data_IF_725397971035
#
_entry.id   IF_725397971035
#
_cell.length_a   1.000
_cell.length_b   1.000
_cell.length_c   1.000
_cell.angle_alpha   90.00
_cell.angle_beta   90.00
_cell.angle_gamma   90.00
#
_symmetry.space_group_name_H-M   'P 1'
#
loop_
_entity.id
_entity.type
_entity.pdbx_description
1 polymer ?
#
# COMPACT_ATOMS: atom_id res chain seq x y z
N UNK A 1 20.19 -4.14 -19.76
CA UNK A 1 18.57 -2.99 -19.61
C UNK A 1 17.28 -3.82 -19.01
N UNK A 2 17.46 -2.93 -17.43
CA UNK A 2 16.43 -3.65 -17.15
C UNK A 2 15.04 -2.50 -17.65
N UNK A 3 14.55 -3.20 -17.68
CA UNK A 3 12.54 -2.44 -18.72
C UNK A 3 12.09 -1.14 -17.93
N UNK A 4 12.14 -0.25 -18.12
CA UNK A 4 10.99 0.73 -17.48
C UNK A 4 10.23 0.21 -16.80
N UNK A 5 9.94 0.49 -15.20
CA UNK A 5 8.95 -0.07 -14.55
C UNK A 5 7.36 0.81 -15.27
N UNK A 6 7.02 0.18 -16.21
CA UNK A 6 5.67 0.40 -16.79
C UNK A 6 4.63 0.81 -15.88
N UNK A 7 3.52 1.86 -16.35
CA UNK A 7 2.59 2.13 -15.72
C UNK A 7 1.80 0.78 -15.25
N UNK A 8 1.53 0.50 -14.02
CA UNK A 8 0.31 -1.18 -13.66
C UNK A 8 -0.40 -0.06 -14.67
N UNK A 9 -1.36 -1.07 -15.41
CA UNK A 9 -2.40 -0.74 -15.89
C UNK A 9 -3.54 -1.08 -14.53
N UNK A 10 -4.22 0.13 -14.17
CA UNK A 10 -4.64 0.12 -12.74
C UNK A 10 -6.12 -0.94 -12.81
N UNK A 11 -6.23 -0.57 -14.06
CA UNK A 11 -7.68 -1.81 -14.47
C UNK A 11 -7.62 -2.74 -14.40
N UNK A 12 -6.25 -3.05 -14.29
CA UNK A 12 -6.38 -4.87 -14.38
C UNK A 12 -5.77 -5.43 -13.39
N UNK A 13 -4.67 -4.55 -12.37
CA UNK A 13 -4.64 -4.40 -10.95
C UNK A 13 -6.00 -4.56 -9.85
N UNK A 14 -7.15 -3.24 -10.10
CA UNK A 14 -8.30 -3.11 -9.43
C UNK A 14 -9.29 -4.41 -9.65
N UNK A 15 -9.04 -5.37 -11.02
CA UNK A 15 -9.46 -6.90 -11.18
C UNK A 15 -9.27 -7.37 -10.06
N UNK A 16 -10.44 -7.87 -9.38
CA UNK A 16 -10.06 -8.78 -8.31
C UNK A 16 -9.41 -10.17 -8.83
N UNK A 17 -8.00 -10.37 -8.70
CA UNK A 17 -7.74 -11.80 -8.45
C UNK A 17 -8.94 -12.80 -8.01
N UNK A 18 -9.53 -13.51 -8.56
CA UNK A 18 -10.44 -14.48 -8.33
C UNK A 18 -9.73 -15.31 -7.26
N UNK A 19 -9.32 -15.11 -5.69
CA UNK A 19 -9.29 -15.89 -5.09
C UNK A 19 -10.47 -16.39 -4.33
N UNK A 20 -11.42 -17.04 -5.36
CA UNK A 20 -13.12 -17.43 -4.78
C UNK A 20 -13.49 -17.67 -3.21
N UNK A 21 -13.40 -15.79 -3.05
CA UNK A 21 -14.39 -15.97 -1.96
C UNK A 21 -15.29 -15.20 -2.27
N UNK A 22 -16.77 -16.33 -2.12
CA UNK A 22 -17.65 -15.77 -2.32
C UNK A 22 -18.22 -14.88 -0.95
N UNK A 23 -17.89 -14.06 -0.47
CA UNK A 23 -18.35 -13.04 0.57
C UNK A 23 -19.67 -13.33 0.99
N UNK A 24 -20.27 -14.64 1.32
CA UNK A 24 -21.29 -14.52 1.67
C UNK A 24 -21.71 -13.14 2.51
N UNK A 25 -22.44 -12.72 2.05
CA UNK A 25 -22.96 -11.61 2.89
C UNK A 25 -23.75 -12.40 3.91
N UNK A 26 -23.36 -12.50 4.91
CA UNK A 26 -23.90 -13.68 6.01
C UNK A 26 -24.84 -12.39 6.72
N UNK A 27 -26.13 -12.78 6.18
CA UNK A 27 -27.25 -12.45 7.13
C UNK A 27 -26.66 -12.05 8.54
N UNK A 28 -26.97 -10.80 9.20
CA UNK A 28 -26.58 -10.50 10.76
C UNK A 28 -27.39 -11.74 11.63
N UNK A 29 -26.62 -12.96 12.03
CA UNK A 29 -27.14 -13.62 12.82
C UNK A 29 -27.51 -13.07 14.53
N UNK A 30 -27.87 -11.74 14.34
CA UNK A 30 -28.06 -10.98 15.60
C UNK A 30 -28.61 -9.96 15.46
N UNK A 31 -29.16 -9.77 14.37
CA UNK A 31 -30.38 -8.74 13.64
C UNK A 31 -31.88 -9.55 14.10
N UNK A 32 -32.66 -8.85 14.72
CA UNK A 32 -33.97 -8.64 15.05
C UNK A 32 -34.93 -8.33 13.81
N UNK A 33 -33.86 -8.22 12.35
CA UNK A 33 -34.94 -7.78 11.31
C UNK A 33 -34.62 -9.45 10.58
N UNK A 34 -36.14 -9.50 10.04
CA UNK A 34 -36.31 -10.36 8.94
C UNK A 34 -35.40 -10.49 7.67
N UNK A 35 -35.14 -11.53 7.23
CA UNK A 35 -34.20 -11.52 6.09
C UNK A 35 -34.77 -10.79 5.07
N UNK A 36 -36.43 -10.82 4.55
CA UNK A 36 -36.60 -10.17 3.79
C UNK A 36 -36.41 -8.62 3.90
N UNK A 37 -36.44 -8.21 5.21
CA UNK A 37 -36.43 -6.39 5.38
C UNK A 37 -35.12 -6.26 5.10
N UNK A 38 -33.86 -7.24 5.97
CA UNK A 38 -32.94 -7.27 5.36
C UNK A 38 -32.17 -6.31 3.55
N UNK A 39 -33.03 -7.61 2.81
CA UNK A 39 -32.86 -7.24 1.24
C UNK A 39 -33.59 -6.00 1.24
N UNK A 40 -34.36 -5.80 1.42
CA UNK A 40 -34.98 -4.75 1.43
C UNK A 40 -34.66 -3.03 1.07
N UNK A 41 -33.77 -3.01 2.88
CA UNK A 41 -32.52 -2.22 2.96
C UNK A 41 -31.89 -2.36 2.33
N UNK A 42 -31.24 -3.10 2.02
CA UNK A 42 -30.27 -3.36 0.90
C UNK A 42 -30.43 -2.73 -0.96
N UNK A 43 -31.38 -3.12 -1.09
CA UNK A 43 -31.90 -2.59 -1.96
C UNK A 43 -32.10 -0.98 -2.23
N UNK A 44 -32.73 -1.08 -1.13
CA UNK A 44 -32.87 0.71 -0.96
C UNK A 44 -31.91 1.15 -1.18
N UNK A 45 -31.09 1.07 0.17
CA UNK A 45 -29.58 1.52 0.33
C UNK A 45 -29.25 2.26 -0.90
N UNK A 46 -28.76 0.93 -1.89
CA UNK A 46 -28.50 0.40 -3.01
C UNK A 46 -29.00 1.53 -4.17
N UNK A 47 -30.22 1.58 -4.55
CA UNK A 47 -31.30 2.37 -5.50
C UNK A 47 -30.44 3.92 -4.58
N UNK A 48 -30.29 4.12 -3.43
CA UNK A 48 -30.23 5.56 -2.77
C UNK A 48 -29.31 5.98 -3.18
N UNK A 49 -27.78 5.07 -3.16
CA UNK A 49 -26.38 4.95 -3.26
C UNK A 49 -26.41 5.64 -4.89
N UNK A 50 -27.11 5.03 -5.90
CA UNK A 50 -26.83 4.75 -7.22
C UNK A 50 -27.87 5.91 -8.04
N UNK A 51 -28.42 6.93 -6.96
CA UNK A 51 -29.37 8.38 -7.31
C UNK A 51 -28.46 9.16 -6.93
N UNK A 52 -27.59 9.57 -6.24
CA UNK A 52 -26.55 10.36 -6.22
C UNK A 52 -26.28 11.14 -7.40
N UNK A 53 -26.85 12.20 -8.08
CA UNK A 53 -26.24 12.43 -9.12
C UNK A 53 -26.34 13.86 -8.96
N UNK A 54 -25.14 14.93 -9.21
CA UNK A 54 -24.43 16.22 -9.74
C UNK A 54 -23.74 16.90 -8.62
N UNK A 55 -23.80 18.01 -8.29
CA UNK A 55 -22.46 18.77 -7.89
C UNK A 55 -22.12 18.43 -6.28
N UNK A 56 -23.17 17.89 -5.73
CA UNK A 56 -22.83 17.20 -4.12
C UNK A 56 -22.06 15.78 -3.95
N UNK A 57 -21.51 15.18 -5.20
CA UNK A 57 -20.94 13.96 -5.49
C UNK A 57 -19.89 13.69 -4.26
N UNK A 58 -19.93 12.52 -3.49
CA UNK A 58 -18.51 12.36 -2.81
C UNK A 58 -17.51 11.51 -3.74
N UNK A 59 -16.41 12.62 -3.42
CA UNK A 59 -15.45 12.42 -4.12
C UNK A 59 -14.38 11.00 -4.61
N UNK A 60 -15.31 10.30 -3.27
CA UNK A 60 -15.04 8.43 -3.76
C UNK A 60 -15.83 7.94 -4.50
N UNK A 61 -17.41 8.17 -4.99
CA UNK A 61 -17.99 7.93 -5.58
C UNK A 61 -17.55 7.63 -7.00
N UNK A 62 -16.66 8.05 -8.04
CA UNK A 62 -15.80 7.88 -8.93
C UNK A 62 -15.10 6.54 -8.58
N UNK A 63 -14.28 6.46 -7.63
CA UNK A 63 -13.83 4.90 -7.88
C UNK A 63 -14.81 4.18 -6.93
N UNK A 64 -15.52 4.02 -6.27
CA UNK A 64 -16.60 2.87 -6.46
C UNK A 64 -17.16 2.65 -7.60
N UNK A 65 -17.62 3.59 -8.53
CA UNK A 65 -18.21 2.70 -9.94
C UNK A 65 -16.85 1.96 -10.73
N UNK A 66 -15.44 2.37 -10.72
CA UNK A 66 -14.28 1.68 -11.24
C UNK A 66 -14.62 0.69 -10.30
N UNK A 67 -14.41 0.63 -8.90
CA UNK A 67 -14.58 -1.12 -8.29
C UNK A 67 -15.32 -2.13 -8.81
N UNK A 68 -16.62 -1.36 -9.23
CA UNK A 68 -17.64 -2.30 -9.12
C UNK A 68 -17.34 -2.67 -10.50
N UNK A 69 -17.23 -2.27 -11.37
CA UNK A 69 -16.59 -2.39 -12.70
C UNK A 69 -15.19 -3.37 -12.93
N UNK A 70 -14.76 -3.18 -11.96
CA UNK A 70 -13.55 -4.57 -11.72
C UNK A 70 -14.20 -5.45 -11.30
N UNK A 71 -15.32 -5.48 -10.77
CA UNK A 71 -16.00 -6.92 -10.04
C UNK A 71 -16.44 -7.13 -8.48
N UNK A 72 -16.10 -6.17 -8.24
CA UNK A 72 -16.21 -5.98 -6.08
C UNK A 72 -17.64 -6.21 -6.04
N UNK A 73 -17.89 -6.53 -5.06
CA UNK A 73 -19.34 -6.36 -4.23
C UNK A 73 -19.96 -5.22 -3.81
N UNK A 74 -20.66 -4.52 -4.20
CA UNK A 74 -21.11 -3.05 -4.21
C UNK A 74 -20.78 -2.49 -2.77
N UNK A 75 -21.49 -3.09 -1.69
CA UNK A 75 -21.18 -2.68 -0.42
C UNK A 75 -19.25 -2.69 -0.24
N UNK A 76 -18.91 -4.20 -0.34
CA UNK A 76 -17.58 -3.80 -0.19
C UNK A 76 -16.65 -2.73 -0.97
N UNK A 77 -17.00 -2.41 -2.62
CA UNK A 77 -16.37 -1.62 -3.35
C UNK A 77 -16.71 -0.30 -2.76
N UNK A 78 -17.81 0.08 -2.55
CA UNK A 78 -18.12 1.50 -1.43
C UNK A 78 -17.47 1.58 -0.36
N UNK A 79 -17.54 0.90 0.49
CA UNK A 79 -15.88 0.85 1.78
C UNK A 79 -14.48 0.79 1.45
N UNK A 80 -14.21 0.22 -0.15
CA UNK A 80 -12.68 0.52 -0.50
C UNK A 80 -12.68 1.80 -0.68
N UNK A 81 -13.80 2.34 -1.35
CA UNK A 81 -13.61 3.74 -2.59
C UNK A 81 -13.33 4.54 -1.26
N UNK A 82 -14.80 4.93 -0.25
CA UNK A 82 -14.44 5.50 1.21
C UNK A 82 -13.37 5.59 1.45
N UNK A 83 -12.82 4.50 2.05
CA UNK A 83 -11.68 3.97 2.76
C UNK A 83 -10.02 4.53 2.40
N UNK A 84 -10.27 4.70 1.16
CA UNK A 84 -9.00 5.30 0.17
C UNK A 84 -8.95 6.75 -0.20
N UNK A 85 -10.19 7.23 0.34
CA UNK A 85 -9.63 8.86 0.01
C UNK A 85 -9.59 9.19 1.23
N UNK A 86 -8.75 10.43 1.20
CA UNK A 86 -8.49 11.31 1.91
C UNK A 86 -9.52 11.76 2.99
N UNK A 87 -9.37 11.56 5.18
CA UNK A 87 -9.86 11.62 5.46
C UNK A 87 -10.85 13.21 6.29
N UNK A 88 -10.12 14.03 5.66
CA UNK A 88 -10.90 15.15 5.58
C UNK A 88 -11.66 15.31 4.70
N UNK A 89 -11.79 14.44 3.73
CA UNK A 89 -12.97 14.94 2.30
C UNK A 89 -13.69 13.28 2.26
N UNK A 90 -13.85 12.43 3.22
CA UNK A 90 -14.64 11.85 3.20
C UNK A 90 -16.60 12.03 4.04
N UNK A 91 -17.34 11.25 3.31
CA UNK A 91 -18.44 11.52 3.53
C UNK A 91 -18.97 10.38 3.69
N UNK A 92 -19.95 9.60 4.55
CA UNK A 92 -20.10 10.45 6.17
C UNK A 92 -18.79 10.35 6.37
N UNK A 93 -18.03 10.50 7.70
CA UNK A 93 -17.00 10.81 8.38
C UNK A 93 -16.61 10.14 9.13
N UNK A 94 -17.60 8.78 9.33
CA UNK A 94 -17.40 7.76 10.16
C UNK A 94 -17.57 6.21 9.21
N UNK A 95 -16.92 5.21 9.90
CA UNK A 95 -17.61 3.90 9.45
C UNK A 95 -18.61 3.61 9.91
N UNK A 96 -19.36 3.71 10.58
CA UNK A 96 -20.69 3.71 11.59
C UNK A 96 -21.34 4.27 10.48
N UNK A 97 -21.39 5.62 10.38
CA UNK A 97 -22.31 6.33 9.80
C UNK A 97 -22.19 5.60 8.01
N UNK A 98 -21.52 5.42 7.24
CA UNK A 98 -21.15 4.80 5.91
C UNK A 98 -21.76 3.75 6.76
N UNK A 99 -21.66 2.68 7.50
CA UNK A 99 -22.86 1.53 7.83
C UNK A 99 -24.29 1.80 7.45
N UNK A 100 -24.50 2.56 8.37
CA UNK A 100 -25.90 2.51 9.07
C UNK A 100 -26.62 3.57 7.64
N UNK A 101 -26.17 4.54 7.35
CA UNK A 101 -26.63 5.72 6.42
C UNK A 101 -26.40 5.44 4.86
N UNK A 102 -25.39 4.44 4.11
CA UNK A 102 -24.75 4.19 2.67
C UNK A 102 -25.07 2.83 2.81
N UNK A 103 -24.68 1.88 3.76
CA UNK A 103 -24.82 0.41 2.95
C UNK A 103 -26.16 0.01 3.81
N UNK A 104 -26.84 0.45 4.28
CA UNK A 104 -27.96 -0.07 4.97
C UNK A 104 -27.81 -1.27 5.90
N UNK A 105 -26.93 -1.38 6.90
CA UNK A 105 -26.13 -1.67 7.56
C UNK A 105 -26.68 -1.78 8.91
N UNK A 106 -26.70 -2.49 10.23
CA UNK A 106 -27.21 -2.28 11.32
C UNK A 106 -26.00 -1.84 11.78
N UNK A 107 -24.78 -2.34 11.63
CA UNK A 107 -23.47 -2.11 12.44
C UNK A 107 -22.96 -1.88 11.33
N UNK A 108 -21.22 -1.61 11.67
CA UNK A 108 -19.82 -1.71 11.78
C UNK A 108 -19.33 -2.73 11.39
N UNK A 109 -19.82 -3.71 12.04
CA UNK A 109 -19.04 -4.98 12.65
C UNK A 109 -19.16 -6.06 11.67
N UNK A 110 -19.93 -5.92 10.25
CA UNK A 110 -19.59 -6.49 8.99
C UNK A 110 -18.78 -6.03 8.55
N UNK A 111 -18.66 -5.05 8.60
CA UNK A 111 -17.15 -4.56 7.58
C UNK A 111 -15.81 -5.01 8.40
N UNK A 112 -16.06 -4.66 9.94
CA UNK A 112 -14.77 -5.69 10.26
C UNK A 112 -14.53 -7.22 9.96
N UNK A 113 -15.80 -7.56 9.73
CA UNK A 113 -15.86 -9.43 9.59
C UNK A 113 -15.28 -9.34 7.76
N UNK A 114 -15.67 -8.44 7.05
CA UNK A 114 -15.14 -8.36 6.10
C UNK A 114 -13.63 -8.25 5.33
N UNK A 115 -13.29 -6.97 6.21
CA UNK A 115 -12.32 -7.41 5.96
C UNK A 115 -10.79 -7.91 6.85
N UNK A 116 -11.61 -8.87 7.86
CA UNK A 116 -10.87 -10.10 8.34
C UNK A 116 -10.84 -11.78 7.70
N UNK A 117 -12.17 -11.52 6.91
CA UNK A 117 -12.14 -12.93 6.11
C UNK A 117 -11.55 -12.26 4.75
N UNK A 118 -11.35 -11.51 4.18
CA UNK A 118 -10.75 -10.85 2.90
C UNK A 118 -9.33 -9.63 3.53
N UNK A 119 -8.22 -10.34 2.96
CA UNK A 119 -7.38 -9.35 3.61
C UNK A 119 -7.23 -8.40 1.86
N UNK A 120 -7.70 -8.77 1.13
CA UNK A 120 -7.04 -8.25 -0.62
C UNK A 120 -8.01 -6.97 -0.27
N UNK A 121 -8.92 -7.00 0.19
CA UNK A 121 -9.32 -5.25 0.69
C UNK A 121 -8.90 -4.22 1.27
N UNK A 122 -7.88 -4.64 2.32
CA UNK A 122 -6.77 -3.79 2.89
C UNK A 122 -5.54 -3.58 1.70
N UNK A 123 -5.39 -4.43 1.40
CA UNK A 123 -3.98 -4.19 0.30
C UNK A 123 -4.93 -3.49 -0.63
N UNK A 124 -5.97 -3.58 -1.32
CA UNK A 124 -6.60 -2.76 -2.09
C UNK A 124 -6.76 -1.00 -2.03
N UNK A 125 -7.31 -1.39 -0.89
CA UNK A 125 -7.23 0.29 -0.01
C UNK A 125 -5.65 1.06 0.09
N UNK A 126 -5.00 0.13 0.42
CA UNK A 126 -3.10 0.59 0.69
C UNK A 126 -2.96 0.88 -1.08
N UNK A 127 -2.97 0.35 -2.21
CA UNK A 127 -3.07 0.39 -3.15
C UNK A 127 -3.18 1.43 -3.90
N UNK A 128 -5.00 1.77 -3.95
CA UNK A 128 -5.15 3.31 -4.23
C UNK A 128 -5.16 4.34 -3.69
N UNK A 129 -4.33 3.98 -2.15
CA UNK A 129 -4.12 5.26 -1.25
C UNK A 129 -2.50 5.98 -1.81
N UNK A 130 -1.47 4.78 -2.62
CA UNK A 130 -0.30 4.72 -3.12
C UNK A 130 -0.36 5.26 -4.95
N UNK A 131 -1.80 4.90 -5.39
CA UNK A 131 -2.21 5.16 -6.93
C UNK A 131 -1.48 6.89 -7.88
N UNK A 132 -1.86 8.14 -6.61
CA UNK A 132 -1.44 9.07 -7.27
C UNK A 132 -0.29 9.64 -6.62
N UNK A 133 0.34 8.71 -5.65
CA UNK A 133 2.16 8.78 -5.67
C UNK A 133 2.92 8.24 -6.72
N UNK A 134 2.25 7.16 -7.62
CA UNK A 134 3.07 6.94 -8.94
C UNK A 134 2.67 7.78 -9.87
N UNK A 135 1.74 8.53 -10.26
CA UNK A 135 1.54 9.36 -11.16
C UNK A 135 2.30 10.77 -11.00
N UNK A 136 2.81 11.26 -10.23
CA UNK A 136 3.93 12.16 -9.54
C UNK A 136 5.40 11.52 -9.70
N UNK A 137 5.31 9.99 -9.74
CA UNK A 137 6.51 9.31 -9.70
C UNK A 137 7.94 9.86 -11.05
N UNK A 138 7.66 10.97 -11.93
CA UNK A 138 8.58 11.40 -12.92
C UNK A 138 8.17 12.55 -12.02
N UNK A 139 7.79 13.71 -11.68
CA UNK A 139 7.28 14.80 -11.11
C UNK A 139 8.80 14.54 -9.84
N UNK A 140 8.48 14.01 -8.95
CA UNK A 140 9.51 13.52 -8.15
C UNK A 140 11.02 13.13 -8.76
N UNK A 141 11.22 12.54 -9.34
CA UNK A 141 12.69 12.21 -9.87
C UNK A 141 13.16 13.68 -10.05
N UNK A 142 12.38 14.39 -11.35
CA UNK A 142 12.99 15.75 -11.91
C UNK A 142 13.18 16.92 -10.61
N UNK A 143 12.00 16.85 -9.58
CA UNK A 143 12.81 17.07 -8.73
C UNK A 143 13.92 17.14 -8.14
N UNK A 144 13.97 15.76 -7.03
CA UNK A 144 15.15 15.45 -7.19
C UNK A 144 16.34 15.82 -7.76
N UNK A 145 16.16 15.38 -9.11
CA UNK A 145 17.20 15.83 -9.96
C UNK A 145 17.84 16.89 -9.89
N UNK A 146 16.69 17.88 -10.02
CA UNK A 146 16.94 19.45 -9.95
C UNK A 146 17.60 20.32 -8.64
N UNK A 147 17.40 19.36 -7.20
CA UNK A 147 17.68 19.53 -5.77
C UNK A 147 19.13 18.92 -5.93
N UNK A 148 19.22 17.70 -6.43
CA UNK A 148 20.78 17.31 -5.99
C UNK A 148 21.98 17.95 -6.67
N UNK A 149 21.49 18.32 -8.36
CA UNK A 149 22.62 19.43 -9.07
C UNK A 149 23.04 20.96 -8.67
N UNK A 150 21.89 21.20 -7.49
CA UNK A 150 22.10 22.35 -7.03
C UNK A 150 23.53 21.83 -5.85
N UNK A 151 24.25 23.24 -6.19
CA UNK A 151 25.50 23.42 -5.57
C UNK A 151 25.11 23.65 -4.25
N UNK A 152 24.31 23.99 -3.60
CA UNK A 152 24.15 24.26 -1.90
C UNK A 152 24.64 23.34 -1.35
N UNK A 153 24.98 23.49 -0.14
CA UNK A 153 24.90 22.89 0.99
C UNK A 153 23.81 22.09 1.83
N UNK A 154 22.47 23.03 1.11
CA UNK A 154 21.47 22.16 1.85
C UNK A 154 20.96 20.96 1.02
N UNK A 155 21.37 21.01 -0.58
CA UNK A 155 21.20 20.10 -1.11
C UNK A 155 21.78 18.59 -1.10
N UNK A 156 23.10 18.60 0.15
CA UNK A 156 23.62 17.30 0.52
C UNK A 156 22.73 15.97 0.47
N UNK A 157 21.27 16.05 1.33
CA UNK A 157 20.53 14.54 1.52
C UNK A 157 20.14 14.19 0.21
N UNK A 158 19.67 15.25 -0.87
CA UNK A 158 19.02 14.85 -1.74
C UNK A 158 20.38 14.00 -2.79
N UNK A 159 21.31 14.88 -3.14
CA UNK A 159 22.18 14.41 -3.52
C UNK A 159 22.99 13.02 -3.27
N UNK A 160 22.96 12.81 -1.61
CA UNK A 160 23.54 11.36 -1.47
C UNK A 160 22.76 10.27 -1.38
N UNK A 161 21.19 10.95 -1.66
CA UNK A 161 20.01 9.69 -1.95
C UNK A 161 20.12 9.69 -3.71
N UNK A 162 20.68 10.51 -4.29
CA UNK A 162 20.98 9.93 -5.82
C UNK A 162 21.85 9.21 -5.93
N UNK A 163 22.68 9.47 -5.20
CA UNK A 163 24.03 8.60 -5.31
C UNK A 163 23.69 7.25 -5.14
N UNK A 164 22.71 7.07 -3.62
CA UNK A 164 22.34 5.69 -3.33
C UNK A 164 21.66 4.86 -4.66
N UNK A 165 20.90 5.52 -4.72
CA UNK A 165 19.77 5.30 -6.03
C UNK A 165 20.38 4.62 -7.23
N UNK A 166 21.61 5.25 -7.63
CA UNK A 166 22.42 4.93 -8.68
C UNK A 166 22.76 3.73 -8.17
N UNK A 167 23.69 3.65 -6.78
CA UNK A 167 24.23 2.42 -6.58
C UNK A 167 25.98 3.34 -6.52
N UNK A 168 26.14 4.51 -6.49
CA UNK A 168 27.51 5.00 -6.23
C UNK A 168 27.91 5.13 -5.39
N UNK A 169 26.95 4.58 -4.27
CA UNK A 169 27.42 5.39 -2.91
C UNK A 169 26.50 4.49 -2.00
N UNK A 170 27.64 3.35 -1.13
CA UNK A 170 26.70 2.47 -0.45
C UNK A 170 27.04 3.12 1.05
N UNK A 171 25.40 3.30 1.74
CA UNK A 171 25.55 3.64 3.02
C UNK A 171 26.48 2.64 4.08
N UNK A 172 26.96 3.42 5.01
CA UNK A 172 27.84 2.77 5.90
C UNK A 172 27.38 1.32 6.72
N UNK A 173 25.96 1.46 7.28
CA UNK A 173 25.20 0.62 7.37
C UNK A 173 25.02 -0.75 6.75
N UNK A 174 24.92 -0.70 5.48
CA UNK A 174 24.65 -1.36 4.73
C UNK A 174 26.14 -2.21 4.58
N UNK A 175 27.43 -1.90 4.55
CA UNK A 175 28.41 -2.34 4.41
C UNK A 175 28.84 -3.48 5.49
N UNK A 176 28.72 -2.67 6.57
CA UNK A 176 28.51 -3.82 8.12
C UNK A 176 27.83 -5.16 7.90
N UNK A 177 26.87 -5.01 7.34
CA UNK A 177 25.65 -6.24 6.64
C UNK A 177 26.45 -7.28 5.25
N UNK A 178 27.32 -6.82 4.55
CA UNK A 178 27.83 -7.63 3.85
C UNK A 178 29.08 -8.14 4.11
N UNK A 179 29.71 -7.27 5.18
CA UNK A 179 30.86 -7.75 5.95
C UNK A 179 30.66 -9.21 6.41
N UNK A 180 29.34 -8.97 7.44
CA UNK A 180 28.80 -10.00 7.81
C UNK A 180 28.57 -11.50 7.82
N UNK A 181 28.35 -11.33 6.19
CA UNK A 181 28.42 -12.72 5.28
C UNK A 181 29.59 -13.15 4.69
N UNK A 182 30.27 -12.41 4.99
CA UNK A 182 31.17 -12.90 4.26
C UNK A 182 32.10 -13.72 5.04
N UNK A 183 32.19 -13.75 6.05
CA UNK A 183 32.64 -14.71 7.32
C UNK A 183 31.73 -15.80 7.67
N UNK A 184 30.95 -16.39 7.23
CA UNK A 184 30.37 -17.56 7.17
C UNK A 184 30.98 -18.73 6.43
N UNK A 185 31.99 -18.42 5.76
CA UNK A 185 32.98 -19.54 5.22
C UNK A 185 34.42 -19.74 5.95
N UNK A 186 34.54 -19.30 7.05
CA UNK A 186 35.86 -19.14 7.85
C UNK A 186 35.72 -20.43 8.11
N UNK A 187 35.06 -21.47 8.54
CA UNK A 187 35.14 -22.69 9.08
C UNK A 187 35.72 -23.63 8.22
N UNK A 188 35.44 -23.51 6.82
CA UNK A 188 36.13 -23.92 5.55
C UNK A 188 37.77 -23.98 5.12
N UNK A 189 37.90 -22.86 5.95
CA UNK A 189 39.60 -22.76 5.45
C UNK A 189 40.73 -23.21 6.57
N UNK A 190 41.55 -23.46 5.58
CA UNK A 190 42.59 -24.58 6.10
C UNK A 190 43.22 -23.36 7.05
N UNK A 191 44.03 -24.32 8.10
CA UNK A 191 44.92 -23.12 9.53
C UNK A 191 45.59 -22.45 9.06
N UNK A 192 46.33 -22.47 7.72
CA UNK A 192 46.93 -21.65 7.37
C UNK A 192 46.94 -20.36 7.16
N UNK A 193 45.67 -20.48 5.98
CA UNK A 193 45.19 -18.75 5.55
C UNK A 193 44.71 -18.10 6.79
N UNK A 194 44.02 -18.96 8.07
CA UNK A 194 43.64 -18.40 9.13
C UNK A 194 44.31 -18.00 9.89
N UNK A 195 46.21 -18.28 9.78
CA UNK A 195 47.12 -17.76 11.20
C UNK A 195 47.80 -16.45 9.93
N UNK A 196 47.71 -16.15 8.48
CA UNK A 196 47.82 -15.08 8.21
C UNK A 196 46.70 -14.08 8.09
N UNK A 197 45.35 -14.15 7.76
CA UNK A 197 44.83 -13.17 8.21
C UNK A 197 44.69 -12.66 9.75
N UNK A 198 44.95 -13.68 10.50
CA UNK A 198 45.39 -13.16 12.29
C UNK A 198 46.36 -12.46 12.44
N UNK A 199 47.76 -12.65 11.43
CA UNK A 199 49.04 -11.35 11.05
C UNK A 199 48.28 -10.55 10.45
N UNK A 200 47.26 -9.98 9.68
CA UNK A 200 47.00 -8.91 9.24
C UNK A 200 46.49 -7.98 9.82
N UNK A 201 45.61 -8.24 10.65
CA UNK A 201 44.62 -7.47 11.20
C UNK A 201 45.21 -7.23 12.88
N UNK A 202 46.55 -8.04 12.94
CA UNK A 202 47.52 -7.42 14.20
C UNK A 202 48.27 -6.21 13.58
N UNK A 203 48.54 -5.69 12.39
CA UNK A 203 49.67 -5.38 11.47
C UNK A 203 48.57 -3.66 11.23
N UNK A 204 47.25 -3.91 11.08
CA UNK A 204 46.30 -2.78 10.91
C UNK A 204 46.04 -1.89 12.54
N UNK A 205 46.23 -2.67 12.98
CA UNK A 205 46.02 -2.51 14.61
C UNK A 205 47.38 -1.55 15.47
N UNK A 206 48.52 -1.72 14.80
CA UNK A 206 50.02 -1.43 15.51
C UNK A 206 50.31 0.31 14.49
N UNK A 207 49.48 0.14 13.26
CA UNK A 207 49.72 1.69 12.74
C UNK A 207 48.68 2.41 13.09
N UNK A 208 47.76 2.54 13.87
CA UNK A 208 46.66 4.11 14.03
C UNK A 208 46.88 3.91 15.27
N UNK A 209 47.62 3.64 16.28
CA UNK A 209 48.37 4.17 17.47
C UNK A 209 49.54 5.33 17.46
#
# INVERSE_FOLDING_TARGET
MKRPVERPDWDDLLRQIPLGLEIEEAEDGHSFVSPEEARLRSETARQALESIQGPEMPGWLEMYYRLRNSGWPWRVACYIAWAASPRKERWPHTQEELATQVLGLTTDRQIGTWRAKNPAINETITLLQAAPLFEHRADIYNALIASATNPDYKSHQDRKLALELLGDYIPRLRVDQRDIHSVEDLDDLPDEELEKLARLTRKDKDLNE
#
